data_IF_084682264766
#
_entry.id   IF_084682264766
#
_cell.length_a   1.000
_cell.length_b   1.000
_cell.length_c   1.000
_cell.angle_alpha   90.00
_cell.angle_beta   90.00
_cell.angle_gamma   90.00
#
_symmetry.space_group_name_H-M   'P 1'
#
loop_
_entity.id
_entity.type
_entity.pdbx_description
1 polymer ?
#
# COMPACT_ATOMS: atom_id res chain seq x y z
N UNK A 1 -4.54 23.86 20.07
CA UNK A 1 -5.38 23.50 19.08
C UNK A 1 -5.25 22.87 18.02
N UNK A 2 -5.51 21.70 17.80
CA UNK A 2 -5.60 20.56 16.40
C UNK A 2 -5.89 21.66 15.46
N UNK A 3 -4.53 21.66 14.10
CA UNK A 3 -6.01 22.56 13.06
C UNK A 3 -6.87 21.21 12.46
N UNK A 4 -7.41 21.69 12.54
CA UNK A 4 -9.00 20.48 11.78
C UNK A 4 -8.68 20.18 10.48
N UNK A 5 -9.02 18.78 10.29
CA UNK A 5 -8.52 18.04 9.06
C UNK A 5 -8.67 18.61 7.50
N UNK A 6 -7.64 18.84 7.23
CA UNK A 6 -6.98 19.15 5.88
C UNK A 6 -8.75 19.55 5.01
N UNK A 7 -9.23 18.20 5.06
CA UNK A 7 -10.87 17.63 3.46
C UNK A 7 -11.82 18.93 4.00
N UNK A 8 -11.47 18.95 5.91
CA UNK A 8 -12.98 19.94 6.08
C UNK A 8 -11.90 21.50 5.74
N UNK A 9 -11.21 22.21 5.88
CA UNK A 9 -10.68 23.27 6.13
C UNK A 9 -10.64 23.51 4.68
N UNK A 10 -10.11 23.08 4.00
CA UNK A 10 -9.61 23.75 2.43
C UNK A 10 -10.22 22.77 1.41
N UNK A 11 -11.28 21.74 1.29
CA UNK A 11 -11.54 20.77 0.86
C UNK A 11 -10.76 19.59 0.11
N UNK A 12 -11.39 18.54 -0.79
CA UNK A 12 -11.04 17.15 -1.17
C UNK A 12 -10.70 17.94 -2.90
N UNK A 13 -10.46 19.03 -3.01
CA UNK A 13 -9.94 18.85 -4.62
C UNK A 13 -8.39 18.68 -4.59
N UNK A 14 -7.47 18.51 -6.04
CA UNK A 14 -6.66 18.28 -5.88
C UNK A 14 -6.14 19.44 -5.82
N UNK A 15 -6.84 20.83 -5.92
CA UNK A 15 -5.73 21.82 -5.74
C UNK A 15 -6.38 23.10 -5.08
N UNK A 16 -6.66 22.21 -4.07
CA UNK A 16 -7.70 22.96 -3.01
C UNK A 16 -6.41 23.10 -1.88
N UNK A 17 -5.30 23.00 -1.76
CA UNK A 17 -3.68 23.02 -0.44
C UNK A 17 -3.37 24.45 -1.52
N UNK A 18 -3.09 24.30 -3.15
CA UNK A 18 -2.71 25.45 -3.76
C UNK A 18 -3.91 26.69 -4.00
N UNK A 19 -4.88 26.17 -3.98
CA UNK A 19 -5.89 27.62 -3.81
C UNK A 19 -5.99 28.16 -2.40
N UNK A 20 -5.71 27.64 -1.85
CA UNK A 20 -5.54 28.28 -0.13
C UNK A 20 -4.53 28.85 0.33
N UNK A 21 -3.09 28.38 -0.17
CA UNK A 21 -1.93 28.92 -0.65
C UNK A 21 -2.04 30.75 -1.24
N UNK A 22 -2.70 30.28 -2.33
CA UNK A 22 -2.75 31.46 -3.28
C UNK A 22 -3.53 32.50 -3.01
N UNK A 23 -4.79 32.61 -2.20
CA UNK A 23 -5.99 32.78 -1.29
C UNK A 23 -5.58 34.13 -0.40
N UNK A 24 -5.40 35.28 -0.60
CA UNK A 24 -5.70 36.39 0.42
C UNK A 24 -6.09 36.49 1.66
N UNK A 25 -7.64 35.65 1.25
CA UNK A 25 -8.16 35.55 2.88
C UNK A 25 -7.82 34.45 3.67
N UNK A 26 -7.40 33.27 3.07
CA UNK A 26 -7.40 31.71 3.64
C UNK A 26 -5.55 31.61 4.03
N UNK A 27 -4.50 32.57 3.07
CA UNK A 27 -3.62 32.16 3.41
C UNK A 27 -3.20 32.09 4.74
N UNK A 28 -3.47 32.74 5.81
CA UNK A 28 -3.45 33.20 7.15
C UNK A 28 -3.45 31.22 8.35
N UNK A 29 -4.77 30.91 7.43
CA UNK A 29 -5.19 29.44 8.12
C UNK A 29 -4.86 28.41 7.28
N UNK A 30 -3.67 28.51 6.21
CA UNK A 30 -2.71 27.88 5.28
C UNK A 30 -1.76 27.71 6.23
N UNK A 31 -0.89 28.76 6.47
CA UNK A 31 -0.06 29.01 7.56
C UNK A 31 0.02 28.44 8.52
N UNK A 32 -0.92 28.45 9.35
CA UNK A 32 -1.38 27.76 10.74
C UNK A 32 -1.08 26.49 10.15
N UNK A 33 -2.01 25.93 9.42
CA UNK A 33 -2.32 24.44 9.28
C UNK A 33 -0.83 23.83 8.78
N UNK A 34 -0.18 24.24 8.06
CA UNK A 34 1.30 23.98 7.88
C UNK A 34 2.02 23.91 8.76
N UNK A 35 2.17 24.93 9.68
CA UNK A 35 3.20 25.26 10.57
C UNK A 35 2.60 23.94 11.91
N UNK A 36 1.49 23.84 12.12
CA UNK A 36 1.57 22.66 12.99
C UNK A 36 1.71 21.09 12.55
N UNK A 37 1.29 20.90 10.82
CA UNK A 37 1.75 20.11 9.83
C UNK A 37 3.27 19.25 10.45
N UNK A 38 3.51 20.58 9.95
CA UNK A 38 5.15 20.59 10.35
C UNK A 38 6.05 20.02 11.52
N UNK A 39 5.27 20.58 12.90
CA UNK A 39 5.67 20.48 14.02
C UNK A 39 5.42 18.66 14.59
N UNK A 40 3.89 18.03 13.96
CA UNK A 40 3.51 16.67 14.35
C UNK A 40 4.11 15.99 13.43
N UNK A 41 4.53 16.45 12.26
CA UNK A 41 5.68 15.73 11.17
C UNK A 41 6.93 15.23 11.94
N UNK A 42 7.37 16.14 12.50
CA UNK A 42 9.06 16.16 12.99
C UNK A 42 8.29 15.37 14.49
N UNK A 43 7.58 15.89 15.20
CA UNK A 43 7.39 14.94 16.31
C UNK A 43 6.89 13.54 16.03
N UNK A 44 6.58 13.24 15.04
CA UNK A 44 6.52 11.48 14.58
C UNK A 44 7.72 11.05 14.11
N UNK A 45 8.23 11.96 13.36
CA UNK A 45 10.01 11.18 13.35
C UNK A 45 10.67 10.95 13.91
N UNK A 46 10.84 12.24 15.13
CA UNK A 46 11.74 11.69 16.51
C UNK A 46 11.02 10.24 17.05
N UNK A 47 9.50 10.45 17.20
CA UNK A 47 8.95 9.08 17.95
C UNK A 47 9.34 7.84 17.21
N UNK A 48 9.19 7.83 15.99
CA UNK A 48 9.20 6.68 15.12
C UNK A 48 10.82 5.92 15.14
N UNK A 49 11.94 7.42 14.67
CA UNK A 49 13.16 7.09 14.78
C UNK A 49 13.73 6.65 16.41
N UNK A 50 13.34 6.99 17.48
CA UNK A 50 13.82 6.35 18.43
C UNK A 50 13.17 4.76 18.54
N UNK A 51 11.92 4.38 18.08
CA UNK A 51 11.40 3.22 18.22
C UNK A 51 12.16 2.46 16.99
N UNK A 52 12.75 2.60 16.28
CA UNK A 52 13.32 1.90 15.11
C UNK A 52 14.71 1.62 15.48
N UNK A 53 15.22 2.62 16.46
CA UNK A 53 16.72 2.67 16.73
C UNK A 53 16.57 1.62 17.99
N UNK A 54 15.45 1.88 19.14
CA UNK A 54 15.49 0.24 19.52
C UNK A 54 15.16 -0.91 19.41
N UNK A 55 15.18 -1.27 18.12
CA UNK A 55 14.13 -2.30 17.36
C UNK A 55 15.34 -3.01 16.73
N UNK A 56 15.42 -4.17 16.58
CA UNK A 56 16.34 -5.02 16.67
C UNK A 56 16.14 -5.53 14.82
N UNK A 57 17.27 -5.15 14.01
CA UNK A 57 16.87 -5.34 12.25
C UNK A 57 16.13 -6.70 12.41
N UNK A 58 14.55 -7.18 11.95
CA UNK A 58 14.23 -7.95 11.38
C UNK A 58 13.50 -8.07 10.13
N UNK A 59 14.49 -8.74 8.79
CA UNK A 59 14.04 -8.85 7.80
C UNK A 59 14.58 -9.93 6.87
N UNK A 60 14.48 -10.33 5.65
CA UNK A 60 15.06 -11.37 4.84
C UNK A 60 16.45 -10.90 4.39
N UNK A 61 16.67 -9.31 4.35
CA UNK A 61 17.58 -9.07 4.05
C UNK A 61 19.16 -9.60 4.74
N UNK A 62 18.95 -10.26 6.14
CA UNK A 62 20.11 -11.04 6.66
C UNK A 62 19.71 -11.99 7.22
N UNK A 63 18.54 -13.07 6.84
CA UNK A 63 17.88 -13.80 7.45
C UNK A 63 19.21 -14.99 6.90
N UNK A 64 19.72 -15.50 8.23
CA UNK A 64 20.45 -16.83 7.85
C UNK A 64 19.70 -18.07 7.42
N UNK A 65 20.48 -18.42 6.04
CA UNK A 65 19.33 -19.57 6.34
C UNK A 65 19.43 -20.89 7.09
N UNK A 66 17.98 -21.80 7.01
CA UNK A 66 18.19 -22.85 8.10
C UNK A 66 19.08 -24.04 8.24
N UNK A 67 20.03 -24.50 6.98
CA UNK A 67 21.16 -25.09 6.82
C UNK A 67 22.29 -24.18 8.06
N UNK A 68 22.18 -23.19 7.92
CA UNK A 68 23.42 -22.41 9.05
C UNK A 68 22.52 -22.53 10.23
N UNK A 69 21.43 -22.08 10.62
CA UNK A 69 20.80 -22.23 12.05
C UNK A 69 20.21 -23.81 12.06
N UNK A 70 20.55 -24.85 12.10
CA UNK A 70 20.64 -26.41 12.32
C UNK A 70 21.75 -26.59 12.74
N UNK A 71 22.74 -26.08 12.55
CA UNK A 71 24.51 -26.27 12.84
C UNK A 71 24.94 -24.94 13.94
N UNK A 72 24.18 -24.20 14.21
CA UNK A 72 24.05 -23.79 15.69
C UNK A 72 23.83 -24.56 16.54
N UNK A 73 24.45 -24.96 17.80
CA UNK A 73 24.37 -25.90 19.04
C UNK A 73 23.04 -25.62 19.80
N UNK A 74 23.09 -23.82 20.08
CA UNK A 74 21.77 -23.52 20.74
C UNK A 74 20.37 -23.80 20.47
N UNK A 75 20.72 -23.50 18.46
CA UNK A 75 19.18 -23.76 18.02
C UNK A 75 18.36 -24.77 17.92
N UNK A 76 19.86 -25.75 17.51
CA UNK A 76 19.52 -27.61 17.56
C UNK A 76 18.86 -27.95 18.50
N UNK A 77 19.35 -27.37 20.07
CA UNK A 77 18.92 -27.90 21.39
C UNK A 77 17.48 -27.64 21.77
N UNK A 78 16.99 -25.98 21.17
CA UNK A 78 15.79 -25.44 21.44
C UNK A 78 14.86 -26.37 20.50
N UNK A 79 15.40 -26.69 19.12
CA UNK A 79 14.34 -27.79 18.61
C UNK A 79 14.43 -29.00 18.86
N UNK A 80 14.90 -29.67 19.92
CA UNK A 80 15.23 -30.79 20.24
C UNK A 80 14.21 -30.91 21.09
N UNK A 81 14.27 -29.55 21.54
CA UNK A 81 12.78 -30.01 23.40
C UNK A 81 11.64 -29.40 22.76
N UNK A 82 11.53 -29.40 21.12
CA UNK A 82 9.99 -29.07 20.58
C UNK A 82 9.43 -28.00 21.39
N UNK A 83 10.68 -26.97 21.54
CA UNK A 83 10.26 -25.43 21.20
C UNK A 83 10.96 -24.75 19.85
N UNK A 84 9.63 -24.47 19.30
CA UNK A 84 10.07 -23.43 18.00
C UNK A 84 11.47 -22.07 19.04
N UNK A 85 12.71 -22.70 18.69
CA UNK A 85 13.35 -21.20 18.99
C UNK A 85 12.79 -20.25 18.18
N UNK A 86 12.84 -19.02 19.08
CA UNK A 86 12.55 -17.87 18.94
C UNK A 86 12.87 -17.46 17.55
N UNK A 87 12.60 -18.16 16.27
CA UNK A 87 12.97 -18.21 15.14
C UNK A 87 13.35 -16.38 14.56
N UNK A 88 12.83 -15.96 15.12
CA UNK A 88 12.91 -14.01 14.54
C UNK A 88 13.47 -13.49 15.60
N UNK A 89 14.89 -14.31 16.37
CA UNK A 89 15.99 -14.03 16.98
C UNK A 89 17.11 -14.13 16.24
N UNK A 90 17.41 -15.61 16.22
CA UNK A 90 18.68 -16.10 15.67
C UNK A 90 18.75 -15.74 14.16
N UNK A 91 17.47 -15.92 13.49
CA UNK A 91 17.92 -15.85 12.16
C UNK A 91 18.00 -14.49 11.66
N UNK A 92 17.50 -13.59 12.60
CA UNK A 92 17.90 -12.37 11.78
C UNK A 92 18.89 -11.48 12.72
N UNK A 93 19.65 -12.05 13.27
CA UNK A 93 20.52 -11.82 14.29
C UNK A 93 21.50 -11.19 13.73
N UNK A 94 21.55 -9.89 13.93
CA UNK A 94 22.56 -8.72 13.52
C UNK A 94 22.79 -7.81 14.50
N UNK A 95 23.65 -6.76 14.70
CA UNK A 95 24.20 -5.86 15.64
C UNK A 95 22.84 -4.35 14.87
N UNK A 96 22.46 -4.35 14.12
CA UNK A 96 22.24 -3.43 13.19
C UNK A 96 20.63 -3.59 13.51
N UNK A 97 19.83 -2.09 13.55
CA UNK A 97 18.34 -1.84 13.82
C UNK A 97 17.46 -1.86 12.43
N UNK A 98 15.95 -1.30 13.31
CA UNK A 98 15.31 -1.15 11.89
C UNK A 98 15.61 0.38 11.31
N UNK A 99 16.43 1.11 12.09
CA UNK A 99 16.66 1.54 11.80
C UNK A 99 17.58 2.60 10.53
N UNK A 100 18.57 1.19 10.99
CA UNK A 100 19.51 0.79 9.65
C UNK A 100 18.71 0.35 8.23
N UNK A 101 17.97 -0.58 8.44
CA UNK A 101 17.53 -1.11 7.48
C UNK A 101 16.41 0.48 6.41
N UNK A 102 15.95 1.37 6.94
CA UNK A 102 15.38 2.47 7.11
C UNK A 102 16.08 3.12 6.42
N UNK A 103 17.64 3.56 6.91
CA UNK A 103 18.32 4.40 5.93
C UNK A 103 19.31 3.71 5.00
N UNK A 104 19.34 2.62 5.15
CA UNK A 104 20.13 1.85 3.63
C UNK A 104 19.39 1.57 2.58
N UNK A 105 17.90 1.74 2.46
CA UNK A 105 17.29 0.82 1.69
C UNK A 105 15.85 1.25 1.57
N UNK A 106 14.93 2.30 2.65
CA UNK A 106 13.80 2.57 2.36
C UNK A 106 14.05 4.06 1.91
N UNK A 107 14.78 4.96 2.90
CA UNK A 107 14.93 5.99 2.55
C UNK A 107 15.18 6.88 0.78
N UNK A 108 15.92 6.14 0.26
CA UNK A 108 16.17 6.36 -1.05
C UNK A 108 15.13 5.48 -2.24
N UNK A 109 14.76 4.15 -1.48
CA UNK A 109 13.49 3.79 -2.39
C UNK A 109 12.81 4.89 -2.47
N UNK A 110 12.26 5.41 -1.38
CA UNK A 110 10.97 6.02 -1.97
C UNK A 110 11.30 7.14 -2.62
N UNK A 111 12.54 7.94 -2.14
CA UNK A 111 12.69 8.96 -3.52
C UNK A 111 12.64 8.23 -5.50
N UNK A 112 13.49 6.93 -5.12
CA UNK A 112 12.89 6.38 -6.40
C UNK A 112 11.61 6.09 -6.99
N UNK A 113 10.87 5.82 -5.96
CA UNK A 113 9.56 5.61 -5.94
C UNK A 113 8.66 6.64 -6.67
N UNK A 114 9.03 8.14 -6.10
CA UNK A 114 8.67 9.09 -6.47
C UNK A 114 8.62 9.23 -7.85
N UNK A 115 10.02 9.03 -8.10
CA UNK A 115 10.81 9.19 -9.73
C UNK A 115 9.85 8.06 -10.97
N UNK A 116 9.39 6.96 -10.28
CA UNK A 116 8.77 6.10 -10.76
C UNK A 116 6.97 6.90 -11.48
N UNK A 117 6.96 7.10 -10.49
CA UNK A 117 5.46 8.01 -10.27
C UNK A 117 5.51 9.67 -11.15
N UNK A 118 6.54 10.47 -11.04
CA UNK A 118 6.47 11.51 -12.24
C UNK A 118 6.47 10.82 -13.21
N UNK A 119 7.52 10.18 -13.63
CA UNK A 119 7.51 8.92 -15.11
C UNK A 119 6.34 8.56 -15.61
N UNK A 120 5.77 7.90 -14.89
CA UNK A 120 4.59 7.45 -15.06
C UNK A 120 4.79 5.84 -16.00
N UNK A 121 3.86 5.35 -16.07
CA UNK A 121 3.62 3.97 -17.19
C UNK A 121 2.24 4.30 -18.31
N UNK A 122 3.56 4.50 -19.85
CA UNK A 122 3.09 4.83 -21.10
C UNK A 122 1.77 3.99 -21.61
N UNK A 123 0.50 4.86 -21.55
CA UNK A 123 -0.47 3.78 -21.98
C UNK A 123 -1.28 4.16 -23.23
N UNK A 124 -1.38 3.34 -23.84
CA UNK A 124 -2.08 2.97 -25.49
C UNK A 124 -3.72 3.76 -25.16
N UNK A 125 -3.87 4.94 -25.04
CA UNK A 125 -5.04 5.31 -24.76
C UNK A 125 -6.19 5.11 -25.95
N UNK A 126 -5.92 4.65 -27.15
CA UNK A 126 -6.53 4.39 -28.50
C UNK A 126 -6.75 2.66 -28.63
N UNK A 127 -5.95 2.55 -28.23
CA UNK A 127 -5.88 0.60 -27.93
C UNK A 127 -6.96 0.18 -27.04
N UNK A 128 -6.81 0.81 -25.59
CA UNK A 128 -7.44 0.52 -24.64
C UNK A 128 -9.51 1.38 -24.80
N UNK A 129 -9.36 2.20 -25.42
CA UNK A 129 -10.67 2.87 -26.08
C UNK A 129 -11.19 1.62 -27.00
N UNK A 130 -10.31 1.20 -27.70
CA UNK A 130 -10.91 0.14 -29.23
C UNK A 130 -11.27 -0.85 -28.59
N UNK A 131 -10.26 -1.94 -27.43
CA UNK A 131 -10.80 -3.27 -26.78
C UNK A 131 -12.11 -2.34 -25.60
N UNK A 132 -12.26 -1.63 -25.41
CA UNK A 132 -13.33 -1.24 -24.24
C UNK A 132 -14.47 -1.65 -25.36
N UNK A 133 -14.53 -0.45 -26.29
CA UNK A 133 -15.87 -0.30 -27.20
C UNK A 133 -16.07 -1.97 -27.88
N UNK A 134 -15.20 -2.85 -28.11
CA UNK A 134 -15.28 -4.24 -28.75
C UNK A 134 -15.98 -5.17 -27.51
N UNK A 135 -14.90 -5.19 -26.32
CA UNK A 135 -15.45 -6.00 -25.21
C UNK A 135 -17.20 -5.08 -24.39
N UNK A 136 -17.38 -4.07 -25.12
CA UNK A 136 -18.93 -3.88 -24.42
C UNK A 136 -20.15 -4.15 -25.07
N UNK A 137 -19.49 -4.28 -26.45
CA UNK A 137 -20.49 -4.90 -27.56
C UNK A 137 -20.36 -6.69 -27.60
N UNK A 138 -19.94 -6.94 -27.31
CA UNK A 138 -19.56 -8.28 -26.71
C UNK A 138 -20.23 -8.79 -25.68
N UNK A 139 -20.19 -8.30 -24.42
CA UNK A 139 -21.14 -8.04 -23.49
C UNK A 139 -22.61 -8.30 -23.40
N UNK A 140 -22.84 -6.76 -24.39
CA UNK A 140 -24.20 -7.22 -24.91
C UNK A 140 -24.53 -8.27 -25.73
N UNK A 141 -23.85 -8.65 -26.56
CA UNK A 141 -24.30 -9.85 -27.28
C UNK A 141 -24.42 -10.89 -26.51
N UNK A 142 -23.82 -11.42 -25.34
CA UNK A 142 -23.85 -12.46 -24.61
C UNK A 142 -24.79 -12.36 -23.74
N UNK A 143 -25.01 -10.89 -23.43
CA UNK A 143 -26.34 -10.57 -22.18
C UNK A 143 -27.61 -10.94 -23.26
N UNK A 144 -27.70 -10.50 -24.43
CA UNK A 144 -29.10 -11.25 -25.22
C UNK A 144 -29.10 -12.06 -25.83
N UNK A 145 -28.20 -13.11 -26.19
CA UNK A 145 -27.42 -14.34 -26.12
C UNK A 145 -28.45 -15.29 -25.24
N UNK A 146 -27.82 -14.97 -23.93
CA UNK A 146 -27.82 -15.72 -22.39
C UNK A 146 -29.52 -15.14 -21.90
N UNK A 147 -30.29 -14.01 -22.41
CA UNK A 147 -31.47 -13.94 -22.04
C UNK A 147 -32.44 -14.46 -22.90
N UNK A 148 -32.12 -14.76 -24.52
CA UNK A 148 -32.81 -15.61 -24.91
C UNK A 148 -33.33 -17.10 -24.78
N UNK A 149 -31.45 -17.35 -24.75
CA UNK A 149 -31.15 -18.89 -24.06
C UNK A 149 -32.35 -19.17 -23.01
N UNK A 150 -32.20 -18.35 -21.82
CA UNK A 150 -33.23 -18.65 -20.67
C UNK A 150 -34.51 -18.37 -20.75
N UNK A 151 -35.39 -17.05 -21.62
CA UNK A 151 -36.58 -17.15 -22.26
C UNK A 151 -36.42 -18.45 -22.62
N UNK A 152 -35.90 -19.18 -23.18
CA UNK A 152 -36.59 -20.46 -24.05
C UNK A 152 -36.05 -21.81 -23.13
N UNK A 153 -35.45 -21.61 -22.29
CA UNK A 153 -35.92 -22.62 -21.31
C UNK A 153 -37.26 -23.21 -20.71
N UNK A 154 -37.63 -24.48 -21.33
CA UNK A 154 -38.76 -25.20 -20.39
C UNK A 154 -38.16 -26.15 -19.36
N UNK A 155 -39.25 -26.01 -18.01
CA UNK A 155 -38.94 -27.03 -17.15
C UNK A 155 -39.79 -28.09 -17.69
N UNK A 156 -39.75 -29.29 -16.49
CA UNK A 156 -40.09 -30.71 -16.71
C UNK A 156 -41.53 -30.63 -17.09
N UNK A 157 -42.40 -30.00 -16.96
CA UNK A 157 -43.92 -29.65 -17.33
C UNK A 157 -44.15 -28.89 -18.50
N UNK A 158 -43.52 -28.32 -19.82
CA UNK A 158 -43.46 -28.00 -20.46
C UNK A 158 -44.05 -26.22 -20.32
N UNK A 159 -43.41 -25.63 -19.08
CA UNK A 159 -43.95 -24.27 -19.00
C UNK A 159 -42.24 -23.58 -19.00
N UNK A 160 -42.47 -22.34 -19.54
CA UNK A 160 -41.18 -21.76 -19.67
C UNK A 160 -40.67 -21.24 -18.41
N UNK A 161 -39.39 -21.26 -17.85
CA UNK A 161 -38.63 -21.31 -16.76
C UNK A 161 -38.94 -20.32 -16.04
N UNK A 162 -38.66 -19.06 -16.93
CA UNK A 162 -38.32 -17.64 -16.72
C UNK A 162 -39.78 -16.55 -17.66
N UNK A 163 -40.53 -16.60 -17.37
CA UNK A 163 -41.88 -15.91 -18.38
C UNK A 163 -41.61 -14.55 -18.09
#
# INVERSE_FOLDING_TARGET
DAPGNFGRLFGTSADAGQEAHDSKERFHEWVHYATVDAVMTHGIYERLQRTLVSRPWRSSVHAKPMSWLLRCPRVAHELRKGRAPTYGSAQYGTDLTMWDLYERYIRDLGEFLAELERVGVGVDLERLGNMKTLLSKRAEACREEFCRTMAAVEGADGSLLNP
#
